data_IF_324959819084
#
_entry.id   IF_324959819084
#
_cell.length_a   1.000
_cell.length_b   1.000
_cell.length_c   1.000
_cell.angle_alpha   90.00
_cell.angle_beta   90.00
_cell.angle_gamma   90.00
#
_symmetry.space_group_name_H-M   'P 1'
#
loop_
_entity.id
_entity.type
_entity.pdbx_description
1 polymer ?
#
# COMPACT_ATOMS: atom_id res chain seq x y z
N UNK A 1 -33.25 -7.86 -17.12
CA UNK A 1 -32.65 -9.19 -16.18
C UNK A 1 -31.47 -7.07 -15.95
N UNK A 2 -31.76 -6.83 -14.65
CA UNK A 2 -30.81 -5.73 -14.69
C UNK A 2 -29.37 -5.95 -13.52
N UNK A 3 -28.42 -5.38 -14.87
CA UNK A 3 -27.11 -5.40 -13.61
C UNK A 3 -26.86 -3.62 -13.90
N UNK A 4 -27.26 -3.45 -12.66
CA UNK A 4 -27.01 -2.50 -11.99
C UNK A 4 -26.27 -2.27 -10.18
N UNK A 5 -25.30 -3.08 -10.13
CA UNK A 5 -24.19 -3.48 -9.51
C UNK A 5 -23.86 -2.34 -9.85
N UNK A 6 -24.10 -1.15 -8.92
CA UNK A 6 -23.05 -0.12 -9.39
C UNK A 6 -22.12 -0.30 -8.51
N UNK A 7 -20.99 -0.27 -9.77
CA UNK A 7 -19.82 -0.68 -8.87
C UNK A 7 -19.11 0.50 -8.27
N UNK A 8 -18.59 0.08 -7.37
CA UNK A 8 -17.95 1.17 -6.32
C UNK A 8 -17.01 1.96 -6.75
N UNK A 9 -16.78 2.93 -7.71
CA UNK A 9 -15.65 3.36 -8.20
C UNK A 9 -14.81 4.28 -7.21
N UNK A 10 -13.98 3.69 -6.83
CA UNK A 10 -12.22 4.39 -6.00
C UNK A 10 -12.74 6.44 -6.59
N UNK A 11 -12.03 6.62 -5.48
CA UNK A 11 -11.56 8.74 -5.94
C UNK A 11 -10.85 8.34 -6.93
N UNK A 12 -9.48 7.10 -7.24
CA UNK A 12 -8.63 7.00 -8.41
C UNK A 12 -9.00 6.41 -9.62
N UNK A 13 -10.65 5.70 -9.21
CA UNK A 13 -10.78 5.37 -10.44
C UNK A 13 -12.20 5.75 -11.52
N UNK A 14 -12.81 7.31 -10.72
CA UNK A 14 -13.18 8.51 -11.29
C UNK A 14 -12.34 9.14 -12.03
N UNK A 15 -11.17 9.34 -11.70
CA UNK A 15 -9.92 10.37 -12.01
C UNK A 15 -9.34 10.28 -13.30
N UNK A 16 -9.54 7.98 -13.33
CA UNK A 16 -9.41 7.62 -14.27
C UNK A 16 -9.56 7.59 -15.36
N UNK A 17 -11.69 7.02 -15.40
CA UNK A 17 -12.68 7.44 -15.55
C UNK A 17 -12.91 8.61 -16.45
N UNK A 18 -12.84 9.61 -15.46
CA UNK A 18 -12.84 11.22 -15.65
C UNK A 18 -11.55 11.58 -17.07
N UNK A 19 -10.45 10.72 -17.26
CA UNK A 19 -9.68 11.27 -18.15
C UNK A 19 -9.54 10.64 -19.16
N UNK A 20 -10.16 9.52 -19.23
CA UNK A 20 -10.72 8.48 -20.88
C UNK A 20 -12.05 9.64 -21.44
N UNK A 21 -12.95 10.36 -20.77
CA UNK A 21 -13.36 11.24 -21.23
C UNK A 21 -13.46 11.84 -22.00
N UNK A 22 -11.99 12.42 -21.46
CA UNK A 22 -11.77 13.88 -22.45
C UNK A 22 -10.83 13.19 -24.04
N UNK A 23 -11.18 12.26 -24.33
CA UNK A 23 -10.53 11.82 -25.67
C UNK A 23 -11.28 10.23 -25.92
N UNK A 24 -12.46 10.58 -26.94
CA UNK A 24 -12.52 9.51 -27.73
C UNK A 24 -11.56 8.04 -28.43
N UNK A 25 -10.23 8.59 -28.75
CA UNK A 25 -9.48 7.32 -29.06
C UNK A 25 -8.70 6.90 -28.02
N UNK A 26 -8.91 7.16 -26.71
CA UNK A 26 -8.63 6.09 -25.58
C UNK A 26 -6.91 6.81 -24.79
N UNK A 27 -6.63 6.52 -23.92
CA UNK A 27 -5.41 6.71 -23.40
C UNK A 27 -4.49 5.70 -22.84
N UNK A 28 -3.18 5.36 -22.88
CA UNK A 28 -2.36 4.28 -22.30
C UNK A 28 -2.76 4.55 -20.81
N UNK A 29 -1.97 3.73 -19.66
CA UNK A 29 -1.72 3.34 -18.81
C UNK A 29 -1.06 4.31 -18.01
N UNK A 30 -0.10 4.66 -18.65
CA UNK A 30 1.40 5.69 -18.21
C UNK A 30 0.35 6.91 -18.82
N UNK A 31 0.45 7.26 -20.00
CA UNK A 31 -0.54 8.86 -20.02
C UNK A 31 -1.53 8.99 -19.16
N UNK A 32 -1.98 8.37 -18.61
CA UNK A 32 -2.99 8.83 -17.57
C UNK A 32 -2.48 8.82 -16.67
N UNK A 33 -1.13 7.77 -15.83
CA UNK A 33 -0.49 8.44 -14.78
C UNK A 33 -0.01 9.51 -14.69
N UNK A 34 0.71 10.02 -16.29
CA UNK A 34 1.69 11.15 -16.30
C UNK A 34 0.41 12.34 -16.31
N UNK A 35 -0.57 12.48 -16.42
CA UNK A 35 -2.03 13.25 -16.56
C UNK A 35 -1.71 13.45 -14.84
N UNK A 36 -1.96 12.35 -14.20
CA UNK A 36 -3.23 12.66 -13.01
C UNK A 36 -1.80 13.05 -11.95
N UNK A 37 -0.36 13.31 -12.34
CA UNK A 37 0.81 13.40 -11.73
C UNK A 37 0.56 13.09 -10.13
N UNK A 38 0.08 11.78 -10.35
CA UNK A 38 0.04 10.90 -8.81
C UNK A 38 1.57 10.99 -8.27
N UNK A 39 1.44 11.70 -6.59
CA UNK A 39 2.72 11.27 -6.14
C UNK A 39 2.71 10.34 -5.49
N UNK A 40 3.06 9.06 -5.93
CA UNK A 40 3.17 7.82 -5.60
C UNK A 40 4.42 7.96 -5.32
N UNK A 41 5.37 8.53 -4.69
CA UNK A 41 6.41 8.39 -3.61
C UNK A 41 6.18 8.13 -1.72
N UNK A 42 5.33 7.32 -2.04
CA UNK A 42 5.26 6.28 -0.64
C UNK A 42 6.34 5.66 -0.76
N UNK A 43 7.29 5.87 0.48
CA UNK A 43 8.37 5.13 0.58
C UNK A 43 8.46 3.95 0.58
N UNK A 44 9.31 3.47 -0.67
CA UNK A 44 9.24 2.12 -0.26
C UNK A 44 8.72 1.44 -1.13
N UNK A 45 7.42 1.52 -1.53
CA UNK A 45 6.39 0.48 -2.97
C UNK A 45 7.05 1.08 -4.07
N UNK A 46 7.90 -0.09 -4.85
CA UNK A 46 8.08 0.12 -6.26
C UNK A 46 6.60 -0.04 -7.39
N UNK A 47 5.87 0.09 -6.55
CA UNK A 47 4.31 -0.18 -7.72
C UNK A 47 4.49 1.15 -8.70
N UNK A 48 4.91 0.86 -10.03
CA UNK A 48 5.17 1.83 -11.19
C UNK A 48 3.21 2.43 -10.88
N UNK A 49 3.33 4.17 -10.90
CA UNK A 49 1.60 4.73 -11.48
C UNK A 49 0.91 3.83 -11.81
N UNK A 50 2.14 3.41 -13.14
CA UNK A 50 1.15 2.95 -14.36
C UNK A 50 0.51 1.67 -14.21
N UNK A 51 0.62 0.42 -13.52
CA UNK A 51 0.59 -0.53 -13.19
C UNK A 51 -0.74 -0.41 -12.54
N UNK A 52 -1.23 0.18 -11.11
CA UNK A 52 -2.12 0.69 -10.38
C UNK A 52 -3.30 1.03 -11.19
N UNK A 53 -2.79 2.26 -12.36
CA UNK A 53 -3.93 2.50 -13.27
C UNK A 53 -4.61 1.17 -14.23
N UNK A 54 -3.88 0.24 -14.57
CA UNK A 54 -3.86 -0.84 -15.33
C UNK A 54 -4.48 -1.72 -14.68
N UNK A 55 -4.73 -2.22 -13.16
CA UNK A 55 -5.29 -3.05 -12.71
C UNK A 55 -6.67 -1.94 -12.27
N UNK A 56 -6.66 -1.43 -11.96
CA UNK A 56 -8.19 -0.13 -11.99
C UNK A 56 -8.94 -0.60 -13.39
N UNK A 57 -7.92 -0.65 -14.91
CA UNK A 57 -8.95 -0.89 -15.82
C UNK A 57 -8.96 -2.07 -16.09
N UNK A 58 -7.98 -3.11 -15.81
CA UNK A 58 -8.95 -4.32 -15.59
C UNK A 58 -10.15 -4.41 -15.27
N UNK A 59 -10.33 -4.47 -14.35
CA UNK A 59 -11.59 -3.89 -13.40
C UNK A 59 -12.82 -3.27 -14.36
N UNK A 60 -12.58 -2.28 -14.81
CA UNK A 60 -13.46 -1.16 -15.36
C UNK A 60 -13.63 -1.99 -16.64
N UNK A 61 -12.66 -2.57 -17.38
CA UNK A 61 -12.99 -3.86 -18.75
C UNK A 61 -13.67 -5.54 -18.02
N UNK A 62 -13.88 -5.65 -17.16
CA UNK A 62 -14.63 -6.66 -16.56
C UNK A 62 -15.89 -6.31 -16.40
N UNK A 63 -15.90 -4.93 -15.82
CA UNK A 63 -17.60 -4.16 -15.45
C UNK A 63 -18.09 -3.66 -17.04
N UNK A 64 -17.59 -4.01 -17.93
CA UNK A 64 -17.77 -3.12 -19.71
C UNK A 64 -17.52 -1.85 -19.27
N UNK A 65 -17.06 -1.02 -18.74
CA UNK A 65 -17.46 0.16 -18.40
C UNK A 65 -16.28 0.58 -19.47
N UNK A 66 -15.30 0.08 -19.42
CA UNK A 66 -14.11 0.52 -20.69
C UNK A 66 -13.96 -0.66 -21.80
N UNK A 67 -13.19 -0.54 -22.72
CA UNK A 67 -12.83 -1.69 -23.87
C UNK A 67 -11.18 -1.10 -23.68
N UNK A 68 -10.31 -2.21 -24.39
CA UNK A 68 -9.16 -2.10 -24.72
C UNK A 68 -9.00 -2.01 -26.30
N UNK A 69 -8.51 -1.07 -26.83
CA UNK A 69 -7.73 -0.65 -27.97
C UNK A 69 -6.47 -0.69 -28.21
N UNK A 70 -5.98 -0.64 -29.99
CA UNK A 70 -4.95 -0.71 -30.47
C UNK A 70 -4.02 0.24 -29.65
N UNK A 71 -2.49 -0.57 -29.50
CA UNK A 71 -1.46 0.31 -28.51
C UNK A 71 -1.60 0.38 -27.19
N UNK A 72 -2.20 -0.79 -26.61
CA UNK A 72 -2.30 -1.19 -25.33
C UNK A 72 -3.10 0.02 -24.50
N UNK A 73 -3.88 1.31 -25.47
CA UNK A 73 -5.14 2.08 -24.99
C UNK A 73 -6.25 1.30 -24.56
N UNK A 74 -6.79 1.99 -23.66
CA UNK A 74 -8.40 2.27 -22.79
C UNK A 74 -9.10 3.09 -23.62
N UNK A 75 -10.56 2.75 -23.90
CA UNK A 75 -11.91 3.78 -24.31
C UNK A 75 -12.83 3.42 -23.06
N UNK A 76 -13.58 4.36 -23.06
CA UNK A 76 -14.82 4.13 -22.41
C UNK A 76 -15.85 3.88 -23.54
N UNK A 77 -16.58 2.61 -22.47
CA UNK A 77 -17.77 1.91 -23.44
C UNK A 77 -19.16 3.28 -23.38
N UNK A 78 -20.18 2.76 -23.66
CA UNK A 78 -20.96 3.63 -23.66
C UNK A 78 -21.92 3.92 -22.27
N UNK A 79 -21.84 2.72 -21.37
CA UNK A 79 -22.35 2.45 -19.82
C UNK A 79 -21.03 3.28 -19.56
N UNK A 80 -19.84 3.20 -19.88
CA UNK A 80 -18.60 3.65 -18.91
C UNK A 80 -18.90 5.23 -18.95
N UNK A 81 -19.27 6.05 -19.86
CA UNK A 81 -19.30 7.30 -20.27
C UNK A 81 -20.59 7.88 -19.27
N UNK A 82 -21.88 6.93 -19.36
CA UNK A 82 -23.32 6.97 -18.63
C UNK A 82 -22.52 7.17 -16.74
N UNK A 83 -21.97 6.06 -16.64
CA UNK A 83 -21.40 6.28 -15.04
C UNK A 83 -20.19 7.21 -14.67
N UNK A 84 -19.95 7.57 -15.70
CA UNK A 84 -18.73 8.97 -15.45
C UNK A 84 -19.32 10.31 -15.55
N UNK A 85 -20.24 10.57 -16.19
CA UNK A 85 -20.66 11.24 -16.23
C UNK A 85 -22.18 11.72 -15.20
N UNK A 86 -22.98 10.85 -14.83
CA UNK A 86 -23.46 10.77 -13.61
C UNK A 86 -22.89 10.95 -12.22
N UNK A 87 -21.51 10.50 -12.20
CA UNK A 87 -20.44 10.53 -11.36
C UNK A 87 -20.14 12.54 -10.84
N UNK A 88 -19.44 12.68 -12.10
CA UNK A 88 -19.36 14.36 -12.33
C UNK A 88 -20.12 14.88 -12.78
N UNK A 89 -21.84 14.94 -12.61
CA UNK A 89 -22.95 15.54 -12.36
C UNK A 89 -22.93 16.48 -13.94
N UNK A 90 -22.43 15.55 -14.73
CA UNK A 90 -22.32 16.29 -16.45
C UNK A 90 -23.75 15.45 -16.79
N UNK A 91 -24.33 16.85 -17.73
CA UNK A 91 -25.26 15.67 -19.10
C UNK A 91 -25.14 14.74 -19.71
N UNK A 92 -25.74 14.09 -19.71
CA UNK A 92 -25.87 12.58 -20.37
C UNK A 92 -25.91 13.15 -22.09
N UNK A 93 -26.48 14.24 -22.18
CA UNK A 93 -26.41 14.21 -24.15
C UNK A 93 -25.76 15.77 -24.19
N UNK A 94 -24.16 16.24 -24.82
CA UNK A 94 -23.46 16.60 -25.61
C UNK A 94 -22.86 15.71 -26.21
N UNK A 95 -23.11 16.91 -27.96
CA UNK A 95 -22.86 16.03 -29.06
C UNK A 95 -21.47 16.84 -29.29
N UNK A 96 -20.79 15.75 -29.37
CA UNK A 96 -19.04 16.53 -30.20
C UNK A 96 -17.90 17.35 -29.97
N UNK A 97 -18.15 17.63 -28.45
CA UNK A 97 -16.81 18.19 -27.69
C UNK A 97 -16.51 17.05 -26.71
N UNK A 98 -15.27 17.18 -27.33
CA UNK A 98 -13.85 16.00 -25.69
C UNK A 98 -13.87 16.82 -24.71
N UNK A 99 -14.52 16.43 -23.43
CA UNK A 99 -14.62 17.36 -22.51
C UNK A 99 -12.70 17.58 -22.04
N UNK A 100 -13.31 18.76 -21.34
CA UNK A 100 -11.78 19.63 -21.03
C UNK A 100 -11.24 18.77 -19.52
N UNK A 101 -9.88 18.40 -19.63
CA UNK A 101 -9.76 17.72 -18.17
C UNK A 101 -9.41 18.78 -16.83
N UNK A 102 -9.12 20.08 -17.13
CA UNK A 102 -9.22 21.09 -16.39
C UNK A 102 -10.62 21.20 -15.37
N UNK A 103 -11.70 20.98 -16.35
CA UNK A 103 -13.20 21.40 -16.01
C UNK A 103 -13.52 19.66 -14.78
N UNK A 104 -13.15 18.80 -15.99
CA UNK A 104 -12.94 17.18 -15.12
C UNK A 104 -12.64 17.55 -13.48
N UNK A 105 -11.29 17.72 -13.95
CA UNK A 105 -10.53 17.71 -12.11
C UNK A 105 -11.23 19.14 -11.37
N UNK A 106 -12.21 19.89 -11.65
CA UNK A 106 -12.95 20.85 -10.80
C UNK A 106 -14.43 19.95 -10.42
N UNK A 107 -14.71 19.32 -10.67
CA UNK A 107 -16.13 18.61 -10.67
C UNK A 107 -15.33 17.47 -9.48
N UNK A 108 -14.42 16.80 -9.87
CA UNK A 108 -14.02 15.64 -9.15
C UNK A 108 -13.40 16.41 -7.70
N UNK A 109 -12.83 17.74 -7.86
CA UNK A 109 -12.32 18.32 -6.84
C UNK A 109 -13.61 18.84 -5.62
N UNK A 110 -14.55 19.61 -6.18
CA UNK A 110 -15.70 20.07 -5.75
C UNK A 110 -16.14 18.54 -4.99
N UNK A 111 -16.68 17.99 -5.66
CA UNK A 111 -17.12 16.13 -4.86
C UNK A 111 -16.19 15.35 -4.03
N UNK A 112 -14.78 16.12 -4.01
CA UNK A 112 -14.02 15.37 -3.12
C UNK A 112 -14.54 16.39 -1.52
N UNK A 113 -14.39 17.62 -1.81
CA UNK A 113 -15.07 18.79 -0.90
C UNK A 113 -16.62 18.26 -0.29
N UNK A 114 -16.94 18.16 -1.51
CA UNK A 114 -18.78 17.63 -0.80
C UNK A 114 -18.39 16.35 0.09
N UNK A 115 -17.99 15.38 -0.61
CA UNK A 115 -17.66 14.06 0.08
C UNK A 115 -16.94 13.48 1.59
N UNK A 116 -16.20 15.23 1.95
CA UNK A 116 -15.01 15.42 3.15
C UNK A 116 -16.11 16.43 4.19
N UNK A 117 -17.08 17.19 3.05
CA UNK A 117 -18.16 17.72 4.22
C UNK A 117 -19.52 16.95 4.39
N UNK A 118 -19.85 16.12 3.61
CA UNK A 118 -20.95 15.44 3.82
C UNK A 118 -20.65 13.89 4.80
N UNK A 119 -18.94 14.05 4.63
CA UNK A 119 -18.75 13.01 5.98
C UNK A 119 -18.60 13.76 7.04
N UNK A 120 -18.33 15.20 7.07
CA UNK A 120 -17.87 15.75 8.80
C UNK A 120 -19.33 15.93 8.95
N UNK A 121 -20.37 16.67 8.18
CA UNK A 121 -21.75 16.61 8.67
C UNK A 121 -22.26 15.21 8.54
N UNK A 122 -21.87 14.46 8.58
CA UNK A 122 -21.86 13.25 9.35
C UNK A 122 -21.17 12.78 11.08
N UNK A 123 -21.55 13.93 11.27
CA UNK A 123 -21.21 14.02 12.70
C UNK A 123 -22.85 13.32 13.69
N UNK A 124 -22.63 12.13 13.47
CA UNK A 124 -23.85 11.13 13.83
C UNK A 124 -23.66 11.76 15.88
N UNK A 125 -24.50 12.42 15.91
CA UNK A 125 -25.04 12.90 17.13
C UNK A 125 -25.71 11.77 17.82
N UNK A 126 -25.78 10.42 18.40
CA UNK A 126 -26.60 10.08 18.96
C UNK A 126 -27.60 10.49 19.68
N UNK A 127 -28.48 11.04 18.68
CA UNK A 127 -29.83 11.63 19.34
C UNK A 127 -30.47 10.69 19.89
N UNK A 128 -30.21 10.47 21.36
CA UNK A 128 -31.52 10.05 22.40
C UNK A 128 -32.35 10.44 22.95
N UNK A 129 -33.96 10.72 22.68
CA UNK A 129 -35.11 10.84 22.64
C UNK A 129 -35.10 10.62 24.13
N UNK A 130 -35.12 11.50 25.29
CA UNK A 130 -35.29 11.12 26.40
C UNK A 130 -37.09 12.56 26.50
N UNK A 131 -37.87 12.17 27.14
CA UNK A 131 -38.62 13.36 27.80
C UNK A 131 -37.95 13.88 28.52
N UNK A 132 -38.21 15.75 28.53
CA UNK A 132 -37.21 16.47 29.06
C UNK A 132 -37.25 15.87 30.57
N UNK A 133 -38.91 15.91 31.18
CA UNK A 133 -38.96 15.26 32.56
C UNK A 133 -38.17 14.27 32.85
N UNK A 134 -37.67 13.44 32.34
CA UNK A 134 -37.15 12.27 32.68
C UNK A 134 -35.80 12.48 32.69
N UNK A 135 -35.50 13.55 31.52
CA UNK A 135 -33.83 13.73 31.61
C UNK A 135 -33.38 14.10 32.58
N UNK A 136 -33.90 15.18 33.67
CA UNK A 136 -33.41 15.76 34.70
C UNK A 136 -33.20 14.76 35.93
N UNK A 137 -34.09 14.16 36.18
CA UNK A 137 -34.44 12.55 37.09
C UNK A 137 -33.10 11.55 36.83
N UNK A 138 -32.51 11.01 35.61
CA UNK A 138 -31.71 10.59 34.89
C UNK A 138 -30.38 11.39 35.68
N UNK A 139 -30.23 12.94 35.29
CA UNK A 139 -28.75 13.31 35.37
C UNK A 139 -29.05 13.88 37.20
N UNK A 140 -29.87 13.71 37.74
CA UNK A 140 -29.87 14.04 39.17
C UNK A 140 -29.10 12.71 39.83
N UNK A 141 -29.63 11.00 39.09
CA UNK A 141 -29.34 9.76 39.65
C UNK A 141 -27.52 9.72 39.71
N UNK A 142 -27.69 10.06 37.88
CA UNK A 142 -26.16 9.99 37.71
C UNK A 142 -25.11 10.47 38.19
N UNK A 143 -25.20 11.67 38.19
CA UNK A 143 -24.25 12.74 39.24
C UNK A 143 -24.18 12.36 40.69
N UNK A 144 -25.21 11.86 41.38
CA UNK A 144 -25.24 10.98 42.88
C UNK A 144 -24.48 9.83 42.70
N UNK A 145 -24.70 9.07 41.43
CA UNK A 145 -23.96 7.58 41.71
C UNK A 145 -23.00 7.51 41.17
N UNK A 146 -22.47 8.55 40.57
CA UNK A 146 -20.60 8.71 39.83
C UNK A 146 -20.07 9.73 40.49
N UNK A 147 -20.35 10.59 41.69
CA UNK A 147 -20.12 11.27 42.42
C UNK A 147 -19.68 12.47 41.68
N UNK A 148 -20.23 13.42 40.50
CA UNK A 148 -19.72 14.21 39.27
C UNK A 148 -19.86 15.39 39.97
N UNK A 149 -18.86 16.01 39.69
CA UNK A 149 -19.23 17.83 40.37
C UNK A 149 -19.29 18.57 39.21
N UNK A 150 -20.54 18.14 38.78
CA UNK A 150 -20.98 19.31 37.49
C UNK A 150 -21.80 20.08 37.68
N UNK A 151 -21.76 20.95 38.84
CA UNK A 151 -22.80 22.09 39.74
C UNK A 151 -24.36 21.40 39.84
N UNK A 152 -24.83 22.61 40.00
CA UNK A 152 -26.81 23.02 40.19
C UNK A 152 -27.12 22.54 38.92
N UNK A 153 -27.86 21.46 38.36
CA UNK A 153 -28.61 21.41 37.07
C UNK A 153 -27.81 21.03 35.91
N UNK A 154 -26.61 20.34 35.71
CA UNK A 154 -26.21 19.59 34.29
C UNK A 154 -26.90 19.19 33.27
N UNK A 155 -27.46 19.54 32.02
CA UNK A 155 -28.01 18.80 31.30
C UNK A 155 -27.60 17.14 30.83
N UNK A 156 -28.09 16.39 30.44
CA UNK A 156 -28.13 14.64 30.66
C UNK A 156 -27.14 14.55 30.17
N UNK A 157 -27.09 15.19 28.33
CA UNK A 157 -25.90 15.19 27.86
C UNK A 157 -24.48 15.53 28.29
N UNK A 158 -24.38 16.37 29.16
CA UNK A 158 -22.90 17.19 29.53
C UNK A 158 -23.08 15.40 30.83
N UNK A 159 -23.74 15.25 31.72
CA UNK A 159 -23.83 13.89 32.81
C UNK A 159 -23.00 12.97 31.76
N UNK A 160 -23.68 12.61 30.85
CA UNK A 160 -23.16 10.94 30.27
C UNK A 160 -22.09 11.38 29.27
N UNK A 161 -21.70 12.78 29.02
CA UNK A 161 -20.20 12.86 28.87
C UNK A 161 -19.20 12.85 30.06
N UNK A 162 -19.58 13.12 31.07
CA UNK A 162 -18.84 12.98 32.08
C UNK A 162 -18.79 11.52 32.67
N UNK A 163 -20.02 10.90 32.63
CA UNK A 163 -19.84 9.49 32.86
C UNK A 163 -18.85 8.71 31.82
N UNK A 164 -19.08 9.18 30.81
CA UNK A 164 -18.22 8.75 29.78
C UNK A 164 -16.72 9.01 30.22
N UNK A 165 -16.12 10.18 30.19
CA UNK A 165 -14.84 10.52 30.79
C UNK A 165 -14.40 9.30 31.44
N UNK A 166 -14.96 9.56 32.57
CA UNK A 166 -15.09 8.36 33.97
C UNK A 166 -14.90 7.06 33.58
N UNK A 167 -15.22 6.62 33.00
CA UNK A 167 -15.08 4.84 32.49
C UNK A 167 -13.68 5.17 31.57
N UNK A 168 -13.19 5.74 31.04
CA UNK A 168 -12.03 5.91 30.71
C UNK A 168 -11.03 5.98 31.05
N UNK A 169 -11.12 6.36 32.64
CA UNK A 169 -9.94 7.15 33.76
C UNK A 169 -9.72 8.26 33.06
N UNK A 170 -10.33 8.99 32.92
CA UNK A 170 -10.27 10.94 32.53
C UNK A 170 -10.87 11.73 33.66
N UNK A 171 -10.37 12.32 34.00
CA UNK A 171 -11.12 13.38 35.04
C UNK A 171 -11.11 15.07 34.01
N UNK A 172 -12.17 15.35 33.41
CA UNK A 172 -12.08 16.33 32.45
C UNK A 172 -13.63 17.05 32.49
N UNK A 173 -13.37 18.53 32.35
CA UNK A 173 -14.63 19.33 32.24
C UNK A 173 -15.01 19.56 30.67
N UNK A 174 -14.33 19.16 29.43
CA UNK A 174 -14.56 18.75 28.29
C UNK A 174 -15.59 17.86 27.93
N UNK A 175 -16.28 18.54 26.49
CA UNK A 175 -17.27 18.05 25.91
C UNK A 175 -16.81 16.61 25.72
N UNK A 176 -17.15 15.53 25.57
CA UNK A 176 -17.10 14.07 25.08
C UNK A 176 -17.50 13.65 23.56
N UNK A 177 -16.32 14.47 22.81
CA UNK A 177 -16.40 14.09 21.54
C UNK A 177 -15.45 13.31 20.84
N UNK A 178 -15.75 12.91 19.41
CA UNK A 178 -15.02 11.87 19.03
C UNK A 178 -13.42 12.59 18.89
N UNK A 179 -13.19 13.78 18.47
CA UNK A 179 -12.08 14.28 18.80
C UNK A 179 -11.31 14.40 19.80
N UNK A 180 -11.99 14.87 21.35
CA UNK A 180 -11.68 14.70 22.51
C UNK A 180 -11.17 13.76 22.64
N UNK A 181 -12.18 12.20 22.40
CA UNK A 181 -11.30 11.25 22.93
C UNK A 181 -10.42 10.68 22.43
N UNK A 182 -10.22 10.44 20.74
CA UNK A 182 -9.36 10.56 19.97
C UNK A 182 -7.94 11.39 20.54
N UNK A 183 -8.18 12.41 20.80
CA UNK A 183 -7.28 13.35 21.39
C UNK A 183 -6.30 12.77 22.27
N UNK A 184 -6.99 12.30 23.72
CA UNK A 184 -7.21 11.54 25.02
C UNK A 184 -5.89 10.15 24.69
N UNK A 185 -7.38 9.26 24.20
CA UNK A 185 -6.41 8.05 23.46
C UNK A 185 -4.99 7.48 22.83
N UNK A 186 -4.93 8.72 21.45
CA UNK A 186 -3.35 8.90 21.03
C UNK A 186 -2.80 9.71 21.67
N UNK A 187 -2.74 10.53 22.49
CA UNK A 187 -2.28 11.08 23.72
C UNK A 187 -1.38 10.21 24.80
N UNK A 188 -1.95 9.54 25.08
CA UNK A 188 -2.04 8.34 26.08
C UNK A 188 -0.79 7.67 25.16
N UNK A 189 -1.33 6.59 24.23
CA UNK A 189 -0.01 6.06 23.33
C UNK A 189 1.32 6.76 22.93
N UNK A 190 1.12 7.98 22.20
CA UNK A 190 2.04 8.94 22.65
C UNK A 190 3.28 9.40 23.03
N UNK A 191 2.63 9.01 24.36
CA UNK A 191 3.35 10.35 25.81
C UNK A 191 2.93 11.29 25.68
N UNK A 192 1.77 11.95 25.04
CA UNK A 192 1.66 13.78 25.00
C UNK A 192 0.92 14.20 26.01
N UNK A 193 1.46 15.50 26.34
CA UNK A 193 0.78 16.70 26.99
C UNK A 193 -0.48 16.48 27.02
N UNK A 194 -0.81 16.75 28.23
CA UNK A 194 -2.34 16.72 28.44
C UNK A 194 -2.76 17.63 27.45
N UNK A 195 -2.18 18.95 27.29
CA UNK A 195 -3.01 19.83 26.47
C UNK A 195 -2.30 20.25 25.00
N UNK A 196 -2.03 18.88 24.55
CA UNK A 196 -1.13 18.99 23.12
C UNK A 196 -2.67 18.14 22.16
N UNK A 197 -2.76 19.52 20.90
CA UNK A 197 -4.03 19.43 19.64
C UNK A 197 -3.49 18.02 19.60
N UNK A 198 -4.81 17.89 18.36
CA UNK A 198 -4.99 16.34 17.93
C UNK A 198 -3.79 15.95 17.17
N UNK A 199 -3.56 17.34 16.17
CA UNK A 199 -2.42 17.17 15.13
C UNK A 199 -1.27 16.96 15.86
N UNK A 200 -1.13 17.77 17.03
CA UNK A 200 0.45 17.73 17.53
C UNK A 200 0.43 16.21 18.24
N UNK A 201 -0.49 15.49 18.89
CA UNK A 201 -0.38 14.50 19.50
C UNK A 201 -0.17 12.84 17.97
N UNK A 202 -0.58 13.55 16.94
CA UNK A 202 -0.70 12.50 15.51
C UNK A 202 0.92 12.67 15.30
N UNK A 203 1.17 14.13 15.22
CA UNK A 203 2.93 14.37 15.00
C UNK A 203 3.93 13.33 15.69
N UNK A 204 3.29 13.42 17.34
CA UNK A 204 4.19 12.56 18.36
C UNK A 204 3.95 11.44 17.74
N UNK A 205 2.59 10.35 17.64
CA UNK A 205 2.70 9.47 17.45
C UNK A 205 3.45 8.99 16.32
N UNK A 206 3.79 9.68 14.87
CA UNK A 206 4.22 9.31 13.79
C UNK A 206 5.54 9.55 14.10
N UNK A 207 6.32 10.07 14.85
CA UNK A 207 7.87 9.94 15.49
C UNK A 207 8.08 8.85 15.95
N UNK A 208 7.09 8.63 17.40
CA UNK A 208 7.73 7.38 17.93
C UNK A 208 7.43 6.01 17.24
N UNK A 209 6.46 5.89 16.09
CA UNK A 209 6.68 4.94 15.09
C UNK A 209 7.27 4.79 14.41
N UNK A 210 8.13 6.17 13.72
CA UNK A 210 9.51 5.88 13.08
C UNK A 210 10.48 5.91 13.75
N UNK A 211 10.59 6.23 14.93
CA UNK A 211 11.89 5.17 16.42
C UNK A 211 11.65 4.07 16.53
N UNK A 212 10.50 3.53 16.71
CA UNK A 212 10.28 2.31 16.64
C UNK A 212 10.75 1.39 15.55
N UNK A 213 10.05 1.63 14.52
CA UNK A 213 10.48 1.27 12.95
C UNK A 213 11.84 1.12 12.50
N UNK A 214 12.72 2.33 13.21
CA UNK A 214 13.87 2.86 12.81
C UNK A 214 14.99 1.61 14.30
N UNK A 215 14.29 1.44 15.47
CA UNK A 215 14.65 0.52 16.22
C UNK A 215 14.48 -1.09 15.73
N UNK A 216 13.25 -1.30 15.17
CA UNK A 216 13.12 -2.60 14.45
C UNK A 216 13.64 -2.60 13.04
N UNK A 217 14.12 -2.06 12.55
CA UNK A 217 15.19 -1.63 11.75
C UNK A 217 16.41 -1.79 11.76
N UNK A 218 16.67 -1.75 13.08
CA UNK A 218 18.29 -2.13 13.47
C UNK A 218 18.01 -3.88 13.70
N UNK A 219 17.26 -4.28 14.09
CA UNK A 219 17.07 -5.27 14.65
C UNK A 219 16.73 -6.18 13.23
N UNK A 220 15.84 -5.90 12.73
CA UNK A 220 15.65 -6.41 11.25
C UNK A 220 16.39 -6.02 10.01
N UNK A 221 17.16 -5.09 10.02
CA UNK A 221 18.47 -4.81 9.07
C UNK A 221 18.39 -6.32 9.02
N UNK A 222 18.81 -7.07 7.57
CA UNK A 222 19.78 -7.74 7.56
C UNK A 222 21.12 -7.59 7.67
N UNK A 223 21.55 -7.96 8.77
CA UNK A 223 23.06 -7.38 8.91
C UNK A 223 23.66 -8.06 7.50
N UNK A 224 24.11 -7.05 6.69
CA UNK A 224 24.61 -6.94 5.30
C UNK A 224 25.97 -7.70 6.15
N UNK A 225 25.77 -8.91 5.52
CA UNK A 225 26.87 -10.15 6.33
C UNK A 225 27.90 -10.00 4.68
N UNK A 226 29.40 -9.61 4.39
CA UNK A 226 30.12 -9.72 3.31
C UNK A 226 29.78 -11.08 3.46
N UNK A 227 30.13 -11.73 2.05
CA UNK A 227 30.33 -12.69 1.60
C UNK A 227 31.73 -12.58 2.41
N UNK A 228 32.28 -14.40 3.01
CA UNK A 228 33.22 -15.03 4.18
C UNK A 228 34.46 -14.95 2.38
N UNK A 229 35.32 -14.01 3.12
CA UNK A 229 36.84 -13.98 2.50
C UNK A 229 37.51 -15.02 2.05
N UNK A 230 37.75 -16.27 2.58
CA UNK A 230 38.28 -17.58 2.88
C UNK A 230 37.04 -18.27 1.19
N UNK A 231 37.79 -18.91 0.79
CA UNK A 231 37.27 -20.49 -0.27
C UNK A 231 36.78 -21.38 0.02
N UNK A 232 36.74 -21.97 1.14
CA UNK A 232 36.04 -23.16 1.90
C UNK A 232 34.67 -22.18 2.20
N UNK A 233 34.80 -21.73 2.76
CA UNK A 233 33.54 -21.14 3.61
C UNK A 233 32.54 -20.44 2.64
N UNK A 234 33.02 -19.70 1.44
CA UNK A 234 32.55 -19.07 0.19
C UNK A 234 31.63 -20.27 -0.08
N UNK A 235 32.64 -21.59 -0.60
CA UNK A 235 32.09 -22.63 -1.34
C UNK A 235 30.61 -23.75 -0.22
N UNK A 236 31.03 -23.30 1.27
CA UNK A 236 29.79 -23.86 2.03
C UNK A 236 28.15 -23.14 1.77
N UNK A 237 28.91 -21.89 1.99
CA UNK A 237 27.70 -21.05 1.89
C UNK A 237 26.69 -20.97 0.77
N UNK A 238 27.42 -21.24 -0.39
CA UNK A 238 27.19 -20.96 -1.79
C UNK A 238 26.25 -22.12 -1.85
N UNK A 239 26.66 -23.78 -1.26
CA UNK A 239 26.04 -24.52 -1.40
C UNK A 239 24.77 -24.56 -1.06
N UNK A 240 25.04 -24.20 0.80
CA UNK A 240 23.74 -24.07 1.86
C UNK A 240 22.62 -23.15 1.23
N UNK A 241 22.96 -22.23 0.25
CA UNK A 241 21.99 -21.12 -0.68
C UNK A 241 21.50 -22.04 -1.34
N UNK A 242 22.05 -22.89 -2.52
CA UNK A 242 21.75 -23.66 -3.17
C UNK A 242 20.89 -24.72 -3.04
N UNK A 243 21.07 -25.32 -1.78
CA UNK A 243 20.01 -26.43 -1.06
C UNK A 243 18.94 -25.71 -0.24
N UNK A 244 19.13 -24.29 0.28
CA UNK A 244 17.90 -23.73 0.47
C UNK A 244 17.08 -22.67 -0.59
N UNK A 245 17.73 -22.82 -2.13
CA UNK A 245 16.87 -22.43 -2.99
C UNK A 245 15.88 -23.31 -3.21
N UNK A 246 14.29 -23.06 -3.46
CA UNK A 246 13.21 -23.44 -3.76
C UNK A 246 12.85 -23.33 -5.47
N UNK A 247 13.53 -22.72 -5.68
CA UNK A 247 13.26 -22.05 -7.63
C UNK A 247 14.93 -21.87 -7.91
N UNK A 248 14.43 -22.88 -9.49
CA UNK A 248 15.75 -22.14 -10.28
C UNK A 248 16.29 -24.21 -10.26
N UNK A 249 15.80 -24.88 -10.12
CA UNK A 249 15.87 -25.96 -9.73
C UNK A 249 16.23 -27.17 -11.23
N UNK A 250 16.99 -27.84 -11.49
CA UNK A 250 17.06 -28.46 -12.76
C UNK A 250 17.13 -29.85 -12.42
N UNK A 251 16.00 -30.71 -12.00
CA UNK A 251 16.20 -32.21 -11.86
C UNK A 251 16.73 -31.88 -9.91
N UNK A 252 17.19 -33.09 -9.90
CA UNK A 252 17.05 -33.12 -7.95
C UNK A 252 18.15 -32.22 -7.42
N UNK A 253 19.70 -32.45 -7.93
CA UNK A 253 20.80 -31.79 -7.73
C UNK A 253 21.80 -31.12 -8.12
N UNK A 254 20.78 -30.20 -9.21
CA UNK A 254 21.23 -28.54 -10.04
C UNK A 254 19.99 -27.39 -9.51
N UNK A 255 20.92 -26.48 -9.07
CA UNK A 255 20.66 -24.91 -9.23
C UNK A 255 21.30 -23.79 -9.72
N UNK A 256 20.19 -23.19 -10.80
CA UNK A 256 20.74 -21.86 -11.54
C UNK A 256 21.55 -21.38 -10.59
N UNK A 257 23.05 -20.84 -11.30
CA UNK A 257 23.43 -19.91 -10.53
C UNK A 257 23.07 -18.50 -10.55
N UNK A 258 22.13 -18.02 -11.05
CA UNK A 258 21.66 -16.69 -10.70
C UNK A 258 20.13 -16.79 -9.60
N UNK A 259 19.96 -18.12 -9.54
CA UNK A 259 18.86 -18.34 -8.13
C UNK A 259 19.91 -18.58 -7.22
N UNK A 260 21.32 -19.23 -6.94
CA UNK A 260 22.28 -19.31 -5.71
C UNK A 260 22.38 -17.65 -5.39
N UNK A 261 22.46 -16.74 -6.47
CA UNK A 261 23.11 -15.46 -6.21
C UNK A 261 21.84 -14.90 -5.46
N UNK A 262 20.61 -14.62 -6.50
CA UNK A 262 19.27 -14.55 -5.60
C UNK A 262 19.36 -14.28 -4.34
N UNK A 263 19.34 -15.88 -3.90
CA UNK A 263 19.15 -16.12 -2.78
C UNK A 263 20.16 -15.51 -1.48
N UNK A 264 21.13 -15.54 -1.87
CA UNK A 264 22.54 -14.80 -1.06
C UNK A 264 21.81 -13.07 -1.04
N UNK A 265 21.61 -13.04 -1.71
CA UNK A 265 20.68 -11.30 -1.70
C UNK A 265 19.72 -11.33 -0.65
N UNK A 266 18.81 -12.31 -1.20
CA UNK A 266 17.78 -12.07 -0.16
C UNK A 266 17.95 -12.50 1.15
N UNK A 267 19.26 -12.95 1.69
CA UNK A 267 19.57 -13.55 2.88
C UNK A 267 20.21 -12.43 3.55
N UNK A 268 20.43 -11.47 2.81
CA UNK A 268 21.32 -9.95 3.19
C UNK A 268 22.75 -9.91 2.95
N UNK A 269 22.85 -10.79 1.89
CA UNK A 269 24.43 -11.08 1.64
C UNK A 269 24.93 -9.83 0.53
N UNK A 270 25.70 -9.08 0.90
CA UNK A 270 26.74 -7.81 -0.18
C UNK A 270 27.01 -8.50 -0.52
N UNK A 271 26.54 -8.48 -2.08
CA UNK A 271 27.67 -8.82 -3.73
C UNK A 271 26.80 -7.57 -4.51
N UNK A 272 28.16 -6.96 -4.68
CA UNK A 272 28.13 -5.74 -5.42
C UNK A 272 28.42 -5.61 -6.77
N UNK A 273 29.32 -6.86 -6.88
CA UNK A 273 29.44 -7.13 -8.34
C UNK A 273 29.62 -8.70 -8.69
N UNK A 274 28.21 -9.33 -9.74
CA UNK A 274 27.92 -10.28 -9.95
C UNK A 274 28.72 -11.24 -10.58
N UNK A 275 29.85 -10.32 -11.34
CA UNK A 275 31.02 -11.17 -11.77
C UNK A 275 32.27 -11.55 -10.97
N UNK A 276 32.61 -10.78 -10.38
CA UNK A 276 33.21 -11.20 -8.81
C UNK A 276 33.14 -12.73 -8.61
N UNK A 277 31.42 -12.08 -8.20
CA UNK A 277 31.06 -13.76 -7.70
C UNK A 277 31.13 -14.95 -8.63
N UNK A 278 30.96 -14.20 -9.70
CA UNK A 278 31.15 -15.71 -10.68
C UNK A 278 32.21 -16.34 -10.96
N UNK A 279 33.72 -15.42 -11.05
CA UNK A 279 34.87 -15.38 -10.92
C UNK A 279 35.23 -16.32 -9.72
N UNK A 280 34.76 -16.33 -8.33
CA UNK A 280 34.83 -16.89 -7.58
C UNK A 280 34.66 -18.18 -7.58
N UNK A 281 33.24 -18.47 -7.82
CA UNK A 281 32.65 -19.38 -8.03
C UNK A 281 33.62 -20.27 -8.98
N UNK A 282 34.02 -20.53 -9.90
CA UNK A 282 35.01 -20.47 -10.78
C UNK A 282 36.40 -21.23 -10.12
N UNK A 283 36.69 -20.07 -9.21
CA UNK A 283 38.38 -20.40 -8.28
C UNK A 283 37.98 -21.65 -7.28
N UNK A 284 36.62 -21.59 -6.92
CA UNK A 284 35.93 -22.87 -5.81
C UNK A 284 35.85 -23.83 -6.40
N UNK A 285 35.33 -23.96 -7.82
CA UNK A 285 35.38 -24.87 -8.56
C UNK A 285 36.66 -25.96 -9.21
N UNK A 286 37.80 -24.51 -9.28
CA UNK A 286 38.75 -25.56 -9.60
C UNK A 286 39.70 -25.76 -8.22
N UNK A 287 39.61 -25.57 -7.31
CA UNK A 287 39.96 -26.01 -6.29
C UNK A 287 39.28 -27.44 -5.55
N UNK A 288 37.72 -27.86 -6.07
CA UNK A 288 37.17 -28.58 -5.95
C UNK A 288 36.75 -28.46 -4.99
N UNK A 289 36.41 -27.40 -4.23
CA UNK A 289 35.37 -27.14 -3.24
C UNK A 289 33.90 -27.23 -3.34
N UNK A 290 33.17 -26.79 -5.18
CA UNK A 290 31.97 -27.31 -5.28
C UNK A 290 32.56 -27.69 -6.43
N UNK A 291 30.78 -28.00 -7.05
CA UNK A 291 31.01 -28.62 -8.40
C UNK A 291 30.32 -27.58 -9.07
N UNK A 292 30.70 -27.09 -10.33
CA UNK A 292 29.80 -26.50 -11.48
C UNK A 292 29.14 -27.51 -12.53
N UNK A 293 27.87 -27.39 -12.82
CA UNK A 293 27.56 -28.31 -14.13
C UNK A 293 27.24 -27.39 -15.33
N UNK A 294 27.26 -27.91 -16.18
CA UNK A 294 26.86 -27.35 -17.46
C UNK A 294 25.56 -27.47 -17.53
N UNK A 295 24.75 -26.56 -18.72
CA UNK A 295 23.67 -26.72 -19.45
C UNK A 295 23.66 -27.45 -20.59
N UNK A 296 23.30 -28.71 -20.72
CA UNK A 296 23.40 -29.77 -21.93
C UNK A 296 22.20 -29.43 -22.95
N UNK A 297 21.21 -29.27 -22.63
CA UNK A 297 19.34 -29.39 -22.97
C UNK A 297 19.27 -27.58 -22.13
N UNK A 298 19.91 -26.90 -23.35
CA UNK A 298 19.40 -25.42 -22.91
C UNK A 298 17.85 -24.32 -23.13
N UNK A 299 17.56 -25.32 -24.65
CA UNK A 299 16.22 -25.15 -25.26
C UNK A 299 14.94 -25.43 -24.49
N UNK A 300 15.19 -26.06 -23.54
CA UNK A 300 14.40 -26.74 -22.38
C UNK A 300 14.15 -25.99 -21.35
N UNK A 301 14.79 -25.23 -21.21
CA UNK A 301 15.26 -24.02 -20.13
C UNK A 301 15.08 -22.57 -20.14
N UNK A 302 14.41 -21.97 -19.07
CA UNK A 302 13.68 -20.54 -19.04
C UNK A 302 15.08 -19.97 -19.49
N UNK A 303 14.96 -19.25 -20.94
CA UNK A 303 15.87 -18.55 -21.56
C UNK A 303 16.80 -17.28 -20.40
N UNK A 304 16.02 -16.35 -19.85
CA UNK A 304 16.66 -15.48 -18.92
C UNK A 304 17.07 -16.19 -17.49
N UNK A 305 17.39 -17.30 -17.00
CA UNK A 305 18.02 -18.04 -16.21
C UNK A 305 19.26 -18.59 -16.64
N UNK A 306 19.36 -19.05 -17.54
CA UNK A 306 20.34 -19.49 -18.61
C UNK A 306 21.17 -18.36 -19.09
N UNK A 307 20.75 -17.33 -19.47
CA UNK A 307 21.53 -15.98 -19.76
C UNK A 307 22.32 -15.63 -18.16
N UNK A 308 21.33 -15.27 -17.37
CA UNK A 308 21.82 -14.86 -15.74
C UNK A 308 22.79 -16.17 -15.45
N UNK A 309 23.00 -16.73 -15.51
CA UNK A 309 24.10 -18.06 -15.27
C UNK A 309 25.18 -18.35 -15.61
N UNK A 310 25.22 -17.62 -16.79
CA UNK A 310 26.62 -17.96 -17.57
C UNK A 310 27.66 -17.23 -17.13
N UNK A 311 28.54 -18.41 -16.47
CA UNK A 311 29.76 -18.13 -15.81
C UNK A 311 30.91 -18.71 -16.20
N UNK A 312 31.88 -18.01 -17.47
CA UNK A 312 32.50 -18.37 -18.59
C UNK A 312 34.01 -18.88 -17.75
N UNK A 313 34.75 -19.95 -18.46
CA UNK A 313 35.73 -20.36 -17.96
C UNK A 313 36.66 -20.77 -19.16
N UNK A 314 37.35 -20.09 -19.32
CA UNK A 314 38.54 -20.47 -20.62
C UNK A 314 37.14 -20.94 -22.16
N UNK A 315 37.03 -22.13 -22.46
CA UNK A 315 35.97 -22.56 -23.63
C UNK A 315 34.61 -22.98 -22.83
N UNK A 316 34.53 -23.10 -21.47
CA UNK A 316 33.98 -23.81 -20.79
C UNK A 316 32.47 -22.66 -20.40
N UNK A 317 31.33 -22.90 -20.36
CA UNK A 317 30.26 -22.14 -19.75
C UNK A 317 29.15 -22.82 -18.65
N UNK A 318 29.57 -22.45 -17.29
CA UNK A 318 28.80 -23.05 -16.19
C UNK A 318 27.29 -22.21 -15.87
N UNK A 319 26.12 -23.06 -15.20
CA UNK A 319 25.45 -22.69 -15.44
C UNK A 319 24.68 -23.01 -13.75
N UNK A 320 25.24 -24.15 -13.75
CA UNK A 320 24.43 -24.93 -12.42
C UNK A 320 25.50 -24.82 -11.39
N UNK A 321 25.12 -24.88 -10.35
CA UNK A 321 25.64 -25.30 -9.10
C UNK A 321 25.56 -26.84 -8.87
N UNK A 322 25.70 -27.83 -8.16
CA UNK A 322 25.81 -29.35 -8.07
C UNK A 322 25.69 -29.37 -6.13
N UNK A 323 24.47 -29.78 -6.38
CA UNK A 323 24.04 -30.29 -4.71
C UNK A 323 24.57 -31.49 -3.99
#
# INVERSE_FOLDING_TARGET
MSASEQVAISGLGASVLGRLLCRSNGYTPYAIAQTLQLPLKAKGSHIEPSRLIENELIGFQQAGLVKRVRKASYQLTRDGERVIRAILCLPQHHKSKAENWRDIKKNLTARRLDEDVSAAASSREIVIEIPPADAARIAALLVGAFHLDLGTTPALARVLGAVAWSAIGVTTAEPFTLEAVMRVLLGRLADAPAQATLRQVIDLLVRKASTLATSARGLLAPQTAALPADEPTFAARVIEAARASKSGRFGDNKVFISHVLRRLVEEGVAIDDAEAFKARLVSAHRSGLLALNRADLVEAMEPADVDASETRYLSTTFHFVRI
#
